data_IF_581478137833
#
_entry.id   IF_581478137833
#
_cell.length_a   1.000
_cell.length_b   1.000
_cell.length_c   1.000
_cell.angle_alpha   90.00
_cell.angle_beta   90.00
_cell.angle_gamma   90.00
#
_symmetry.space_group_name_H-M   'P 1'
#
loop_
_entity.id
_entity.type
_entity.pdbx_description
1 polymer ?
#
# COMPACT_ATOMS: atom_id res chain seq x y z
N UNK A 1 -12.77 -2.17 -1.38
CA UNK A 1 -11.46 -3.50 -1.29
C UNK A 1 -11.40 -4.17 -2.46
N UNK A 2 -12.51 -5.38 -2.34
CA UNK A 2 -12.27 -6.34 -3.21
C UNK A 2 -12.51 -5.71 -5.10
N UNK A 3 -13.21 -5.05 -4.90
CA UNK A 3 -14.06 -4.57 -6.05
C UNK A 3 -12.72 -4.29 -7.63
N UNK A 4 -13.09 -4.95 -8.54
CA UNK A 4 -12.07 -4.68 -9.68
C UNK A 4 -11.62 -3.02 -10.10
N UNK A 5 -10.70 -2.45 -10.14
CA UNK A 5 -10.32 -1.08 -10.19
C UNK A 5 -10.42 -0.16 -8.84
N UNK A 6 -10.88 -1.20 -7.70
CA UNK A 6 -10.68 -0.35 -6.48
C UNK A 6 -9.81 0.18 -5.69
N UNK A 7 -9.65 -0.14 -4.23
CA UNK A 7 -8.46 0.29 -3.48
C UNK A 7 -7.32 -0.15 -4.13
N UNK A 8 -7.45 -1.26 -3.37
CA UNK A 8 -6.02 -2.24 -4.05
C UNK A 8 -5.34 -2.26 -5.42
N UNK A 9 -6.47 -2.37 -6.47
CA UNK A 9 -5.85 -1.90 -7.82
C UNK A 9 -5.18 -0.56 -7.88
N UNK A 10 -5.84 0.85 -7.13
CA UNK A 10 -5.07 1.64 -6.96
C UNK A 10 -4.22 1.84 -6.38
N UNK A 11 -3.91 1.42 -5.36
CA UNK A 11 -2.49 1.31 -4.55
C UNK A 11 -1.33 0.36 -5.10
N UNK A 12 -1.65 -1.07 -5.91
CA UNK A 12 -0.58 -1.45 -6.93
C UNK A 12 -0.18 -0.80 -7.77
N UNK A 13 -1.19 0.28 -8.93
CA UNK A 13 -0.84 1.30 -9.69
C UNK A 13 0.00 2.34 -8.89
N UNK A 14 -0.70 2.81 -7.91
CA UNK A 14 0.51 3.98 -7.67
C UNK A 14 1.59 3.12 -7.08
N UNK A 15 2.23 2.56 -6.63
CA UNK A 15 3.25 1.62 -6.55
C UNK A 15 3.79 1.15 -7.62
N UNK A 16 3.52 1.28 -8.90
CA UNK A 16 4.06 0.81 -10.05
C UNK A 16 4.59 -0.73 -10.03
N UNK A 17 3.40 -1.34 -9.25
CA UNK A 17 3.58 -2.86 -9.87
C UNK A 17 3.18 -3.32 -11.33
N UNK A 18 3.90 -4.61 -11.55
CA UNK A 18 3.13 -5.03 -12.52
C UNK A 18 2.97 -6.15 -12.53
N UNK A 19 2.19 -7.01 -13.49
CA UNK A 19 1.25 -8.20 -13.16
C UNK A 19 0.52 -8.37 -12.06
N UNK A 20 -0.21 -7.55 -11.76
CA UNK A 20 -1.32 -7.07 -10.30
C UNK A 20 -2.40 -8.20 -10.41
N UNK A 21 -2.44 -9.20 -9.64
CA UNK A 21 -3.33 -10.18 -9.57
C UNK A 21 -3.93 -10.10 -8.10
N UNK A 22 -4.98 -10.57 -7.60
CA UNK A 22 -5.23 -10.51 -6.57
C UNK A 22 -4.40 -11.20 -5.27
N UNK A 23 -4.66 -10.81 -4.20
CA UNK A 23 -3.75 -12.00 -3.14
C UNK A 23 -4.58 -12.85 -2.86
N UNK A 24 -5.73 -12.59 -2.36
CA UNK A 24 -7.04 -13.86 -1.74
C UNK A 24 -7.96 -14.08 -2.62
N UNK A 25 -9.07 -15.15 -2.46
CA UNK A 25 -10.20 -15.73 -3.55
C UNK A 25 -10.77 -14.79 -3.14
N UNK A 26 -10.81 -14.18 -2.47
CA UNK A 26 -12.06 -13.07 -2.25
C UNK A 26 -12.46 -12.27 -2.89
N UNK A 27 -10.79 -11.57 -3.47
CA UNK A 27 -10.62 -10.53 -4.18
C UNK A 27 -9.63 -8.97 -3.56
N UNK A 28 -9.32 -9.79 -2.28
CA UNK A 28 -9.11 -8.71 -1.45
C UNK A 28 -7.42 -8.38 -1.56
N UNK A 29 -6.79 -7.43 -1.68
CA UNK A 29 -5.32 -7.39 -1.85
C UNK A 29 -4.99 -7.34 -3.10
N UNK A 30 -3.15 -7.01 -3.70
CA UNK A 30 -2.84 -7.64 -4.61
C UNK A 30 -1.94 -7.55 -4.70
N UNK A 31 -0.89 -8.58 -5.47
CA UNK A 31 0.15 -9.06 -5.65
C UNK A 31 0.73 -8.73 -6.71
N UNK A 32 2.13 -8.27 -7.00
CA UNK A 32 2.72 -7.41 -8.30
C UNK A 32 3.99 -7.81 -8.15
N UNK A 33 4.58 -7.02 -9.06
CA UNK A 33 6.09 -7.29 -9.16
C UNK A 33 7.14 -6.01 -9.23
N UNK A 34 7.94 -5.29 -8.69
CA UNK A 34 8.95 -4.57 -9.08
C UNK A 34 9.31 -4.69 -10.70
N UNK A 35 9.62 -3.78 -11.24
CA UNK A 35 10.63 -4.06 -13.00
C UNK A 35 11.90 -4.24 -12.52
N UNK A 36 12.52 -3.79 -11.29
CA UNK A 36 13.94 -4.39 -11.12
C UNK A 36 13.96 -4.32 -9.30
N UNK A 37 14.56 -5.24 -8.74
CA UNK A 37 14.37 -5.23 -7.08
C UNK A 37 15.49 -4.45 -6.49
N UNK A 38 14.62 -3.63 -4.97
CA UNK A 38 15.43 -2.73 -4.97
C UNK A 38 15.54 -2.75 -3.31
N UNK A 39 16.63 -2.10 -2.63
CA UNK A 39 16.40 -2.07 -1.16
C UNK A 39 15.62 -1.68 -0.59
N UNK A 40 14.60 -2.63 0.52
CA UNK A 40 13.62 -1.84 1.89
C UNK A 40 13.97 -0.49 1.83
N UNK A 41 14.89 0.46 2.30
CA UNK A 41 15.23 1.78 2.48
C UNK A 41 14.51 2.61 1.43
N UNK A 42 15.25 1.98 0.07
CA UNK A 42 14.32 2.84 -1.17
C UNK A 42 13.53 2.62 -1.59
N UNK A 43 12.95 1.36 -1.35
CA UNK A 43 11.42 1.46 -1.44
C UNK A 43 10.07 2.00 -0.50
N UNK A 44 10.99 1.82 0.82
CA UNK A 44 10.21 2.72 1.52
C UNK A 44 10.15 4.02 1.89
N UNK A 45 11.28 4.88 0.84
CA UNK A 45 11.07 6.27 0.71
C UNK A 45 10.48 5.87 -0.79
N UNK A 46 10.03 5.23 -1.84
CA UNK A 46 9.15 5.78 -2.95
C UNK A 46 8.22 5.44 -2.73
N UNK A 47 7.48 4.28 -1.48
CA UNK A 47 6.09 4.72 -1.15
C UNK A 47 5.86 5.87 -0.48
N UNK A 48 6.93 5.97 0.37
CA UNK A 48 6.29 7.25 0.67
C UNK A 48 5.81 8.70 0.05
N UNK A 49 6.89 8.56 -0.82
CA UNK A 49 6.92 10.02 -2.15
C UNK A 49 5.60 9.07 -3.06
N UNK A 50 5.59 8.57 -2.81
CA UNK A 50 4.09 8.41 -4.00
C UNK A 50 2.68 8.23 -3.28
N UNK A 51 2.39 7.62 -2.24
CA UNK A 51 1.27 7.95 -1.26
C UNK A 51 1.45 9.17 -0.54
N UNK A 52 2.37 10.23 -0.68
CA UNK A 52 2.48 11.20 0.38
C UNK A 52 2.27 10.97 1.45
N UNK A 53 2.72 9.73 1.68
CA UNK A 53 2.88 9.78 3.66
C UNK A 53 3.22 10.59 4.45
N UNK A 54 3.20 10.62 5.59
CA UNK A 54 3.81 11.92 6.57
C UNK A 54 5.20 10.87 6.92
N UNK A 55 4.88 9.49 7.40
CA UNK A 55 6.27 8.63 7.47
C UNK A 55 5.54 7.56 6.91
N UNK A 56 7.09 6.20 7.31
CA UNK A 56 6.26 4.91 7.07
C UNK A 56 7.32 4.58 8.61
N UNK A 57 6.60 3.08 9.26
CA UNK A 57 6.99 2.20 9.78
C UNK A 57 7.30 0.96 9.31
N UNK A 58 8.60 0.49 9.50
CA UNK A 58 9.22 -0.95 8.65
C UNK A 58 9.56 -1.92 9.81
N UNK A 59 9.45 -3.17 9.22
CA UNK A 59 10.30 -4.16 9.30
C UNK A 59 11.05 -4.65 8.27
N UNK A 60 12.33 -4.95 8.88
CA UNK A 60 13.46 -5.59 7.67
C UNK A 60 13.68 -7.21 7.92
N UNK A 61 13.39 -7.92 6.80
CA UNK A 61 13.43 -9.51 7.10
C UNK A 61 15.03 -9.62 6.85
N UNK A 62 16.02 -8.63 6.15
CA UNK A 62 16.79 -8.93 4.91
C UNK A 62 16.86 -9.15 4.15
N UNK A 63 15.81 -9.15 3.44
CA UNK A 63 15.35 -9.63 1.99
C UNK A 63 15.06 -8.00 0.88
N UNK A 64 15.61 -8.47 -0.64
CA UNK A 64 15.38 -7.32 -1.39
C UNK A 64 14.05 -7.44 -1.62
N UNK A 65 13.31 -6.00 -1.86
CA UNK A 65 12.04 -5.91 -2.39
C UNK A 65 12.22 -6.06 -3.95
N UNK A 66 11.17 -7.14 -4.44
CA UNK A 66 10.52 -7.50 -5.79
C UNK A 66 9.22 -8.03 -5.91
N UNK A 67 8.76 -9.09 -5.18
CA UNK A 67 7.33 -8.98 -5.36
C UNK A 67 6.41 -8.70 -4.08
N UNK A 68 5.80 -7.75 -3.98
CA UNK A 68 5.25 -6.79 -3.22
C UNK A 68 3.44 -7.10 -3.37
N UNK A 69 3.05 -7.87 -2.16
CA UNK A 69 1.63 -7.17 -1.78
C UNK A 69 1.39 -5.88 -1.00
N UNK A 70 0.19 -5.56 -1.58
CA UNK A 70 -0.51 -4.49 -1.45
C UNK A 70 -1.59 -4.98 -0.73
N UNK A 71 -2.21 -4.00 0.40
CA UNK A 71 -3.86 -3.89 1.13
C UNK A 71 -3.53 -2.90 1.67
N UNK A 72 -4.71 -2.00 1.02
CA UNK A 72 -5.02 -0.76 1.45
C UNK A 72 -5.98 -0.27 2.74
N UNK A 73 -5.52 0.04 3.92
CA UNK A 73 -6.27 0.25 5.35
C UNK A 73 -5.41 -0.80 5.83
N UNK A 74 -6.25 -1.29 7.29
CA UNK A 74 -5.54 -2.39 7.59
C UNK A 74 -6.06 -3.81 7.21
N UNK A 75 -5.00 -4.03 6.71
CA UNK A 75 -5.21 -5.56 6.20
C UNK A 75 -4.07 -6.52 6.55
N UNK A 76 -3.30 -6.04 8.18
CA UNK A 76 -2.67 -7.02 8.75
C UNK A 76 -2.58 -8.63 9.25
N UNK A 77 -3.86 -9.07 9.23
CA UNK A 77 -4.50 -10.10 9.16
C UNK A 77 -4.32 -11.06 7.71
N UNK A 78 -3.59 -10.40 6.85
CA UNK A 78 -3.12 -11.25 5.73
C UNK A 78 -2.36 -11.60 5.54
N UNK A 79 -1.02 -11.18 6.39
CA UNK A 79 0.51 -11.22 6.47
C UNK A 79 0.47 -13.01 5.80
N UNK A 80 -0.01 -13.59 6.68
CA UNK A 80 0.50 -15.16 6.26
C UNK A 80 -0.21 -15.73 4.60
N UNK A 81 -0.97 -15.13 3.93
CA UNK A 81 -1.79 -15.34 2.46
C UNK A 81 -0.64 -14.45 1.91
N UNK A 82 0.16 -13.84 2.22
CA UNK A 82 1.03 -12.75 1.20
C UNK A 82 2.75 -13.68 1.20
N UNK A 83 2.53 -14.42 2.68
CA UNK A 83 3.55 -15.36 2.69
C UNK A 83 3.53 -16.34 1.88
N UNK A 84 2.17 -16.90 2.41
CA UNK A 84 1.91 -18.19 1.26
C UNK A 84 1.68 -17.67 -0.33
N UNK A 85 1.35 -16.27 -0.90
CA UNK A 85 1.70 -16.01 -2.41
C UNK A 85 3.30 -16.25 -2.90
N UNK A 86 3.97 -16.14 -2.05
CA UNK A 86 5.72 -15.69 -1.91
C UNK A 86 6.05 -14.68 -2.16
N UNK A 87 5.63 -13.93 -1.68
CA UNK A 87 6.28 -12.07 -1.32
C UNK A 87 6.95 -11.86 -0.53
N UNK A 88 8.11 -11.24 -1.01
CA UNK A 88 9.33 -10.60 -0.08
C UNK A 88 8.80 -9.29 0.97
N UNK A 89 7.71 -8.60 0.22
CA UNK A 89 7.40 -7.43 1.39
C UNK A 89 5.91 -7.33 0.89
N UNK A 90 5.12 -6.50 2.36
CA UNK A 90 3.77 -6.48 2.43
C UNK A 90 3.50 -4.66 2.53
N UNK A 91 3.33 -4.42 1.67
CA UNK A 91 2.39 -2.55 1.97
C UNK A 91 0.81 -2.45 2.41
N UNK A 92 0.52 -1.85 3.65
CA UNK A 92 -0.64 -1.93 4.41
C UNK A 92 -0.75 -0.97 5.37
N UNK A 93 -1.31 -1.33 6.41
CA UNK A 93 -1.62 0.00 7.37
C UNK A 93 -2.05 -0.57 8.44
N UNK A 94 -1.69 0.70 9.83
CA UNK A 94 -2.19 0.27 11.24
C UNK A 94 -1.59 -1.33 11.58
N UNK A 95 -0.58 -1.84 11.52
CA UNK A 95 -0.23 -3.08 12.28
C UNK A 95 0.45 -2.83 13.54
N UNK A 96 -0.14 -3.98 14.06
CA UNK A 96 0.20 -3.87 15.68
C UNK A 96 2.07 -4.71 15.61
N UNK A 97 2.31 -4.01 16.95
CA UNK A 97 3.36 -4.59 17.18
C UNK A 97 3.98 -5.62 16.64
N UNK A 98 3.16 -6.64 17.39
CA UNK A 98 3.22 -8.35 17.22
C UNK A 98 3.84 -8.87 15.82
N UNK A 99 3.05 -7.84 14.83
CA UNK A 99 3.05 -8.47 13.51
C UNK A 99 4.36 -7.82 13.00
N UNK A 100 4.67 -7.06 13.15
CA UNK A 100 6.55 -6.47 13.45
C UNK A 100 7.42 -7.03 14.05
N UNK A 101 7.24 -7.49 14.56
CA UNK A 101 7.93 -8.76 15.84
C UNK A 101 8.49 -9.62 14.94
N UNK A 102 7.07 -10.55 14.29
CA UNK A 102 7.35 -11.89 13.68
C UNK A 102 7.49 -11.57 12.23
N UNK A 103 7.75 -10.57 11.45
CA UNK A 103 8.43 -10.54 10.40
C UNK A 103 9.32 -10.97 9.94
N UNK A 104 10.34 -10.31 10.43
CA UNK A 104 12.09 -10.95 10.48
C UNK A 104 11.73 -12.40 10.42
N UNK A 105 11.82 -12.62 11.37
CA UNK A 105 11.52 -14.74 11.60
C UNK A 105 10.51 -15.17 10.48
N UNK A 106 9.64 -14.53 10.00
CA UNK A 106 8.73 -15.27 9.19
C UNK A 106 9.46 -14.71 7.38
N UNK A 107 10.32 -14.04 7.48
CA UNK A 107 11.20 -13.93 6.55
C UNK A 107 10.46 -12.82 5.00
N UNK A 108 9.76 -11.79 5.69
CA UNK A 108 8.64 -11.10 5.06
C UNK A 108 9.06 -9.14 5.48
N UNK A 109 9.12 -8.90 4.49
CA UNK A 109 9.53 -7.13 4.80
C UNK A 109 7.76 -6.73 4.93
N UNK A 110 7.81 -5.57 6.48
CA UNK A 110 6.28 -4.91 6.03
C UNK A 110 7.32 -3.09 6.14
N UNK A 111 5.68 -3.07 5.52
CA UNK A 111 5.78 -1.26 5.13
C UNK A 111 4.25 -1.10 5.63
N UNK A 112 3.84 -0.20 6.93
CA UNK A 112 2.94 0.30 7.41
C UNK A 112 3.06 1.90 6.98
N UNK A 113 2.34 2.01 5.71
CA UNK A 113 2.29 3.11 5.29
C UNK A 113 1.34 4.38 5.68
N UNK A 114 0.11 3.96 6.24
CA UNK A 114 -1.02 4.70 6.79
C UNK A 114 -2.18 4.25 6.17
N UNK A 115 -3.06 3.85 6.97
CA UNK A 115 -4.29 3.96 6.70
C UNK A 115 -5.06 5.08 5.32
N UNK A 116 -4.60 6.41 5.51
CA UNK A 116 -5.58 7.67 4.55
C UNK A 116 -4.28 7.19 3.40
N UNK A 117 -2.94 7.59 3.48
CA UNK A 117 -2.71 7.26 1.89
C UNK A 117 -2.43 6.21 1.70
N UNK A 118 -2.97 5.17 2.43
CA UNK A 118 -2.78 3.82 1.05
C UNK A 118 -4.32 3.17 0.75
N UNK A 119 -5.42 4.26 1.07
CA UNK A 119 -6.58 4.24 0.47
C UNK A 119 -6.91 5.31 -0.61
N UNK A 120 -6.45 6.36 -0.49
CA UNK A 120 -6.76 7.85 -1.08
C UNK A 120 -6.21 7.69 -2.52
N UNK A 121 -5.31 6.84 -3.31
CA UNK A 121 -5.51 6.71 -4.57
C UNK A 121 -6.34 6.38 -5.39
N UNK A 122 -7.19 5.71 -4.58
CA UNK A 122 -8.87 5.19 -5.20
C UNK A 122 -9.42 6.53 -6.02
N UNK A 123 -9.26 7.67 -4.94
CA UNK A 123 -9.92 8.44 -4.88
C UNK A 123 -9.71 9.60 -6.22
N UNK A 124 -8.48 9.59 -6.93
CA UNK A 124 -8.36 9.99 -8.47
C UNK A 124 -9.13 9.11 -9.50
N UNK A 125 -9.06 7.98 -9.32
CA UNK A 125 -9.80 7.22 -10.20
C UNK A 125 -11.74 7.21 -10.19
N UNK A 126 -12.05 7.25 -9.03
CA UNK A 126 -13.50 7.50 -8.94
C UNK A 126 -14.13 9.20 -9.22
N UNK A 127 -12.81 9.94 -9.22
CA UNK A 127 -12.96 11.05 -10.01
C UNK A 127 -13.08 11.28 -11.63
N UNK A 128 -11.96 10.81 -11.60
CA UNK A 128 -11.81 10.42 -13.33
C UNK A 128 -13.12 9.58 -14.10
N UNK A 129 -13.84 8.41 -13.58
CA UNK A 129 -15.32 7.91 -13.36
C UNK A 129 -16.64 8.76 -13.71
N UNK A 130 -16.23 9.32 -12.37
CA UNK A 130 -17.67 10.26 -12.32
C UNK A 130 -17.13 11.42 -13.44
N UNK A 131 -15.97 12.22 -13.71
CA UNK A 131 -16.34 13.35 -15.03
C UNK A 131 -16.82 12.45 -16.09
N UNK A 132 -16.34 11.41 -17.05
CA UNK A 132 -16.74 10.33 -17.82
C UNK A 132 -18.31 10.55 -17.86
N UNK A 133 -18.21 9.81 -16.43
CA UNK A 133 -20.47 9.11 -16.92
C UNK A 133 -21.13 10.83 -16.44
N UNK A 134 -20.89 12.08 -16.00
CA UNK A 134 -21.18 13.34 -16.07
C UNK A 134 -20.58 14.28 -16.74
N UNK A 135 -20.26 14.54 -18.03
CA UNK A 135 -19.61 15.35 -18.10
C UNK A 135 -20.06 17.05 -17.71
N UNK A 136 -21.17 16.91 -17.86
CA UNK A 136 -21.94 18.53 -16.93
C UNK A 136 -21.89 18.72 -15.83
N UNK A 137 -20.95 17.73 -15.21
CA UNK A 137 -21.11 18.17 -13.25
C UNK A 137 -19.36 18.54 -13.35
N UNK A 138 -18.73 19.37 -12.56
CA UNK A 138 -17.80 19.91 -11.70
C UNK A 138 -17.44 18.73 -11.09
N UNK A 139 -16.64 17.91 -10.96
CA UNK A 139 -16.14 16.77 -9.94
C UNK A 139 -14.56 17.21 -9.09
N UNK A 140 -15.41 17.78 -8.52
CA UNK A 140 -14.05 18.07 -7.03
C UNK A 140 -13.42 16.92 -6.21
N UNK A 141 -12.46 16.61 -5.78
CA UNK A 141 -11.79 16.04 -4.63
C UNK A 141 -11.84 16.96 -3.78
N UNK A 142 -12.18 16.80 -2.49
CA UNK A 142 -11.79 18.02 -0.75
C UNK A 142 -10.51 17.75 -1.00
N UNK A 143 -10.01 19.33 -0.80
CA UNK A 143 -8.63 19.21 -0.21
C UNK A 143 -8.05 19.07 1.55
N UNK A 144 -9.76 19.31 2.14
CA UNK A 144 -9.47 19.63 4.05
C UNK A 144 -9.67 17.96 4.66
N UNK A 145 -9.94 17.08 3.61
CA UNK A 145 -9.39 15.39 4.16
C UNK A 145 -8.24 15.10 3.90
N UNK A 146 -7.41 15.25 4.65
CA UNK A 146 -5.82 14.94 4.98
C UNK A 146 -5.80 13.69 6.00
N UNK A 147 -4.38 13.34 5.73
CA UNK A 147 -3.32 12.36 6.70
C UNK A 147 -3.91 13.41 8.09
N UNK A 148 -4.23 12.50 8.99
CA UNK A 148 -4.25 12.90 10.82
C UNK A 148 -3.20 12.84 11.33
N UNK A 149 -2.27 11.56 10.91
CA UNK A 149 -1.44 11.50 11.78
C UNK A 149 -0.16 11.77 11.48
N UNK A 150 0.69 12.52 12.77
CA UNK A 150 1.75 13.29 12.75
C UNK A 150 2.89 12.19 13.21
N UNK A 151 3.88 12.56 12.72
CA UNK A 151 5.29 12.09 13.42
C UNK A 151 6.44 13.28 13.96
N UNK A 152 6.78 12.92 15.47
CA UNK A 152 7.78 13.79 15.48
C UNK A 152 9.43 13.01 15.58
N UNK A 153 9.87 13.62 14.98
CA UNK A 153 11.30 12.94 15.07
C UNK A 153 12.57 14.25 15.70
N UNK A 154 12.67 13.74 16.83
CA UNK A 154 13.90 14.74 17.38
C UNK A 154 15.06 15.14 16.51
N UNK A 155 15.23 16.14 16.55
CA UNK A 155 16.15 16.66 15.41
C UNK A 155 16.24 17.24 14.56
N UNK A 156 14.92 17.72 13.83
CA UNK A 156 14.80 18.17 12.56
C UNK A 156 14.03 19.70 13.02
#
# INVERSE_FOLDING_TARGET
>A
DVAVGGVNDALARALELTDAEPLCEDGLGRVGQLSEPLALAEFARFVCRRLGCNGVRWADAGRPVSRVAVGGGACGDEIDAVIAAGCDTFVTSDLTYHQFLDAAPKGINLIDAGHFPTEDPVCAKIVAYLEKEFPQLIIIKTTSHKEVIQYFVEGE
#
